data_IF_480565755349
#
_entry.id   IF_480565755349
#
_cell.length_a   1.000
_cell.length_b   1.000
_cell.length_c   1.000
_cell.angle_alpha   90.00
_cell.angle_beta   90.00
_cell.angle_gamma   90.00
#
_symmetry.space_group_name_H-M   'P 1'
#
loop_
_entity.id
_entity.type
_entity.pdbx_description
1 polymer ?
#
# COMPACT_ATOMS: atom_id res chain seq x y z
N UNK A 1 -7.25 -17.39 -30.92
CA UNK A 1 -7.06 -15.92 -29.77
C UNK A 1 -6.83 -16.48 -28.50
N UNK A 2 -6.10 -15.98 -28.00
CA UNK A 2 -5.44 -15.91 -26.74
C UNK A 2 -6.04 -15.61 -25.59
N UNK A 3 -6.62 -15.93 -25.14
CA UNK A 3 -7.17 -15.30 -23.67
C UNK A 3 -6.31 -15.16 -23.15
N UNK A 4 -6.19 -13.40 -22.93
CA UNK A 4 -5.25 -12.89 -21.51
C UNK A 4 -6.20 -12.69 -20.92
N UNK A 5 -5.59 -13.70 -19.59
CA UNK A 5 -6.49 -13.61 -17.78
C UNK A 5 -5.91 -12.43 -18.28
N UNK A 6 -7.09 -11.11 -17.56
CA UNK A 6 -7.08 -9.65 -17.06
C UNK A 6 -6.32 -10.01 -15.67
N UNK A 7 -4.82 -10.11 -15.90
CA UNK A 7 -3.65 -10.34 -14.50
C UNK A 7 -4.01 -9.05 -13.85
N UNK A 8 -4.97 -9.30 -13.00
CA UNK A 8 -5.12 -8.72 -11.64
C UNK A 8 -4.91 -7.12 -11.64
N UNK A 9 -6.26 -6.22 -12.26
CA UNK A 9 -6.08 -4.63 -12.03
C UNK A 9 -6.22 -4.32 -10.57
N UNK A 10 -6.56 -5.20 -9.92
CA UNK A 10 -7.51 -4.93 -8.02
C UNK A 10 -8.40 -5.42 -7.80
N UNK A 11 -9.04 -5.89 -6.64
CA UNK A 11 -10.12 -5.92 -6.51
C UNK A 11 -11.69 -4.79 -6.48
N UNK A 12 -11.91 -5.06 -6.99
CA UNK A 12 -13.52 -4.01 -7.48
C UNK A 12 -14.11 -4.12 -5.85
N UNK A 13 -14.57 -2.46 -5.47
CA UNK A 13 -15.43 -2.57 -4.40
C UNK A 13 -16.44 -1.41 -4.80
N UNK A 14 -17.64 -2.73 -4.36
CA UNK A 14 -19.10 -1.70 -4.23
C UNK A 14 -19.21 -0.68 -4.35
N UNK A 15 -19.86 0.25 -4.96
CA UNK A 15 -20.25 2.33 -4.32
C UNK A 15 -20.35 2.04 -3.12
N UNK A 16 -21.01 1.39 -2.62
CA UNK A 16 -21.65 1.11 -0.99
C UNK A 16 -20.64 1.22 -0.05
N UNK A 17 -19.84 0.20 -0.55
CA UNK A 17 -18.48 0.23 0.19
C UNK A 17 -17.73 0.89 0.29
N UNK A 18 -17.54 1.02 -0.53
CA UNK A 18 -16.61 2.16 -1.15
C UNK A 18 -16.79 3.35 -0.13
N UNK A 19 -18.11 4.02 -0.13
CA UNK A 19 -18.34 5.24 0.27
C UNK A 19 -18.46 4.91 2.42
N UNK A 20 -18.93 3.72 2.72
CA UNK A 20 -18.62 3.09 3.92
C UNK A 20 -17.40 3.02 4.52
N UNK A 21 -15.86 2.81 3.69
CA UNK A 21 -15.23 2.16 3.98
C UNK A 21 -14.06 3.04 3.74
N UNK A 22 -14.31 4.89 3.39
CA UNK A 22 -13.48 5.47 3.19
C UNK A 22 -12.17 6.08 3.71
N UNK A 23 -13.19 6.36 5.05
CA UNK A 23 -12.77 6.65 6.16
C UNK A 23 -11.56 5.94 6.41
N UNK A 24 -11.81 4.51 7.33
CA UNK A 24 -11.03 3.16 7.35
C UNK A 24 -10.00 3.24 6.67
N UNK A 25 -10.23 3.02 5.12
CA UNK A 25 -9.24 3.07 3.94
C UNK A 25 -8.02 4.16 4.21
N UNK A 26 -8.52 5.44 4.15
CA UNK A 26 -7.87 6.74 4.31
C UNK A 26 -6.73 6.94 5.31
N UNK A 27 -7.52 6.32 6.66
CA UNK A 27 -6.87 6.97 7.69
C UNK A 27 -5.39 5.38 7.97
N UNK A 28 -5.75 4.00 7.62
CA UNK A 28 -4.74 3.20 7.10
C UNK A 28 -3.63 3.70 5.97
N UNK A 29 -4.04 4.08 4.96
CA UNK A 29 -2.96 4.96 4.34
C UNK A 29 -2.40 5.90 4.63
N UNK A 30 -2.70 7.16 5.75
CA UNK A 30 -2.06 8.45 5.94
C UNK A 30 -1.35 7.44 7.02
N UNK A 31 -1.76 6.52 7.94
CA UNK A 31 -1.05 6.64 9.30
C UNK A 31 -0.13 5.50 8.71
N UNK A 32 0.29 4.74 7.72
CA UNK A 32 1.20 4.20 6.45
C UNK A 32 2.65 5.07 6.29
N UNK A 33 1.59 6.20 5.36
CA UNK A 33 2.99 7.15 5.16
C UNK A 33 3.22 8.14 6.32
N UNK A 34 2.73 8.32 7.14
CA UNK A 34 3.35 8.60 8.57
C UNK A 34 4.10 8.29 9.46
N UNK A 35 3.97 7.10 9.32
CA UNK A 35 5.10 6.05 9.87
C UNK A 35 6.34 5.61 9.20
N UNK A 36 6.12 5.70 7.57
CA UNK A 36 7.31 5.37 6.70
C UNK A 36 8.23 6.88 7.01
N UNK A 37 7.86 7.82 6.79
CA UNK A 37 8.30 9.12 6.79
C UNK A 37 9.10 9.20 8.75
N UNK A 38 8.59 8.35 9.73
CA UNK A 38 9.83 8.87 10.39
C UNK A 38 10.45 7.68 11.15
N UNK A 39 10.80 6.83 9.89
CA UNK A 39 11.73 5.79 9.80
C UNK A 39 13.01 6.49 9.90
N UNK A 40 14.32 5.73 10.08
CA UNK A 40 15.96 5.86 10.09
C UNK A 40 16.30 4.93 9.26
N UNK A 41 17.51 4.84 8.85
CA UNK A 41 18.55 3.72 8.25
C UNK A 41 19.03 2.80 9.24
N UNK A 42 18.59 1.58 8.89
CA UNK A 42 18.72 0.80 10.16
C UNK A 42 20.05 0.55 10.42
N UNK A 43 20.98 0.88 9.32
CA UNK A 43 22.26 0.82 9.47
C UNK A 43 23.03 2.35 9.30
N UNK A 44 23.88 2.64 9.75
CA UNK A 44 24.66 4.26 9.66
C UNK A 44 25.60 3.81 8.24
N UNK A 45 25.63 4.98 7.64
CA UNK A 45 26.74 4.90 6.06
C UNK A 45 25.57 5.32 5.05
N UNK A 46 26.41 6.11 3.95
CA UNK A 46 26.13 6.73 2.77
C UNK A 46 25.07 5.49 2.17
N UNK A 47 25.42 3.72 1.93
CA UNK A 47 25.03 3.03 0.97
C UNK A 47 23.25 2.99 1.74
N UNK A 48 23.53 2.57 3.10
CA UNK A 48 22.63 2.48 3.86
C UNK A 48 21.56 3.57 3.94
N UNK A 49 21.64 4.70 3.93
CA UNK A 49 20.60 5.44 3.55
C UNK A 49 20.75 6.22 1.98
N UNK A 50 20.62 5.54 1.49
CA UNK A 50 20.52 5.36 0.04
C UNK A 50 19.40 4.47 -0.44
N UNK A 51 19.95 3.21 0.15
CA UNK A 51 18.41 2.00 -0.01
C UNK A 51 17.32 2.05 1.20
N UNK A 52 17.53 2.72 2.01
CA UNK A 52 16.42 3.54 2.88
C UNK A 52 15.57 4.70 2.20
N UNK A 53 16.25 5.66 1.49
CA UNK A 53 15.45 6.64 0.80
C UNK A 53 14.82 5.74 -0.53
N UNK A 54 14.81 4.91 -0.86
CA UNK A 54 14.58 3.85 -1.83
C UNK A 54 13.34 3.28 -1.73
N UNK A 55 13.56 2.16 -0.54
CA UNK A 55 12.24 1.82 0.82
C UNK A 55 11.05 2.84 0.77
N UNK A 56 11.64 3.72 1.46
CA UNK A 56 10.70 5.14 2.00
C UNK A 56 10.07 5.83 0.36
N UNK A 57 10.78 5.74 -0.56
CA UNK A 57 9.83 6.43 -1.95
C UNK A 57 8.87 5.22 -2.32
N UNK A 58 9.26 4.09 -2.59
CA UNK A 58 9.00 2.70 -2.61
C UNK A 58 7.05 2.73 -1.99
N UNK A 59 7.65 2.72 -0.80
CA UNK A 59 6.51 2.71 0.21
C UNK A 59 5.58 4.09 0.09
N UNK A 60 5.74 5.08 -0.06
CA UNK A 60 5.12 6.51 -0.36
C UNK A 60 4.27 6.34 -2.12
N UNK A 61 4.99 6.06 -2.52
CA UNK A 61 4.47 5.73 -4.25
C UNK A 61 3.29 4.45 -4.16
N UNK A 62 3.96 3.27 -3.47
CA UNK A 62 2.82 2.28 -3.29
C UNK A 62 1.06 2.55 -2.48
N UNK A 63 1.28 3.91 -1.46
CA UNK A 63 0.40 4.05 -1.00
C UNK A 63 -0.68 4.93 -1.76
N UNK A 64 0.07 5.87 -2.26
CA UNK A 64 -0.25 6.62 -3.88
C UNK A 64 -1.19 6.26 -4.88
N UNK A 65 -0.50 5.12 -5.50
CA UNK A 65 -1.36 3.98 -5.98
C UNK A 65 -2.43 3.50 -5.46
N UNK A 66 -2.35 3.10 -4.16
CA UNK A 66 -3.80 2.53 -3.68
C UNK A 66 -5.05 4.05 -2.93
N UNK A 67 -4.49 4.82 -3.22
CA UNK A 67 -5.09 5.87 -2.84
C UNK A 67 -5.97 6.59 -4.56
N UNK A 68 -4.81 6.32 -5.51
CA UNK A 68 -5.35 6.23 -6.93
C UNK A 68 -6.70 5.09 -7.00
N UNK A 69 -6.36 4.03 -7.23
CA UNK A 69 -7.09 2.75 -7.07
C UNK A 69 -8.28 3.05 -6.10
N UNK A 70 -8.49 2.94 -5.37
CA UNK A 70 -9.29 3.86 -4.30
C UNK A 70 -10.55 4.32 -4.68
N UNK A 71 -9.92 5.16 -5.45
CA UNK A 71 -10.63 6.40 -6.37
C UNK A 71 -11.36 6.22 -7.48
N UNK A 72 -10.78 5.18 -7.79
CA UNK A 72 -11.63 4.57 -9.09
C UNK A 72 -12.48 2.89 -8.83
N UNK A 73 -12.76 3.17 -7.36
CA UNK A 73 -13.72 1.76 -6.92
C UNK A 73 -13.12 0.47 -6.41
N UNK A 74 -11.68 0.47 -6.53
CA UNK A 74 -11.09 -0.72 -6.72
C UNK A 74 -9.67 -0.57 -5.38
N UNK A 75 -9.34 -1.74 -4.78
CA UNK A 75 -7.80 -2.05 -4.24
C UNK A 75 -7.12 -1.61 -5.11
N UNK A 76 -6.14 -1.45 -5.61
CA UNK A 76 -5.15 -1.49 -6.48
C UNK A 76 -3.73 -2.64 -5.76
N UNK A 77 -3.78 -3.80 -6.55
CA UNK A 77 -3.03 -4.93 -6.11
C UNK A 77 -1.19 -4.61 -6.36
N UNK A 78 -1.27 -3.69 -7.69
CA UNK A 78 0.56 -3.23 -7.86
C UNK A 78 0.46 -2.53 -6.93
N UNK A 79 -0.01 -1.50 -6.42
CA UNK A 79 0.24 -0.45 -5.22
C UNK A 79 0.29 -0.81 -4.15
N UNK A 80 -0.48 -2.01 -3.80
CA UNK A 80 -0.48 -3.03 -2.08
C UNK A 80 0.65 -3.76 -1.97
N UNK A 81 0.84 -4.19 -3.13
CA UNK A 81 2.27 -5.17 -3.23
C UNK A 81 3.49 -4.14 -3.10
N UNK A 82 3.34 -3.50 -4.30
CA UNK A 82 4.79 -2.27 -3.66
C UNK A 82 4.72 -1.59 -2.44
N UNK A 83 3.71 -1.62 -1.74
CA UNK A 83 3.66 -0.85 0.09
C UNK A 83 4.11 -1.58 0.46
N UNK A 84 3.50 -2.76 0.56
CA UNK A 84 4.12 -3.91 1.79
C UNK A 84 5.20 -4.75 1.85
N UNK A 85 6.01 -4.45 0.34
CA UNK A 85 7.29 -5.00 0.52
C UNK A 85 8.33 -4.13 1.06
N UNK A 86 7.94 -2.54 0.89
CA UNK A 86 8.65 -1.40 1.27
C UNK A 86 8.73 -1.35 2.37
N UNK A 87 7.37 -1.26 3.24
CA UNK A 87 7.06 -1.43 4.65
C UNK A 87 7.93 -2.35 5.25
N UNK A 88 7.96 -4.02 5.09
CA UNK A 88 8.85 -5.65 5.28
C UNK A 88 10.40 -4.50 5.41
N UNK A 89 10.82 -4.13 4.24
CA UNK A 89 12.11 -3.95 4.31
C UNK A 89 12.37 -2.72 5.07
N UNK A 90 11.64 -1.68 5.54
CA UNK A 90 11.79 -0.40 6.68
C UNK A 90 11.52 -1.35 8.13
N UNK A 91 11.22 -2.55 8.24
CA UNK A 91 10.94 -3.02 9.13
C UNK A 91 9.12 -2.71 9.78
N UNK A 92 8.25 -2.41 9.03
CA UNK A 92 7.30 -2.35 9.69
C UNK A 92 6.24 -3.42 8.91
N UNK A 93 6.57 -4.35 9.42
CA UNK A 93 5.70 -5.85 9.21
C UNK A 93 4.28 -5.33 9.47
N UNK A 94 3.71 -5.07 10.73
CA UNK A 94 2.58 -5.18 11.14
C UNK A 94 1.97 -4.38 10.42
N UNK A 95 2.60 -2.82 9.83
CA UNK A 95 1.71 -2.11 8.93
C UNK A 95 1.66 -3.09 7.57
N UNK A 96 2.73 -3.33 7.16
CA UNK A 96 2.01 -4.38 5.95
C UNK A 96 1.58 -4.96 5.86
N UNK A 97 0.95 -5.82 7.08
CA UNK A 97 0.14 -6.80 7.35
C UNK A 97 -1.13 -6.01 7.20
N UNK A 98 -1.36 -4.90 8.20
CA UNK A 98 -2.91 -4.19 7.61
C UNK A 98 -2.75 -3.56 6.52
N UNK A 99 -1.85 -3.10 5.96
CA UNK A 99 -2.67 -2.79 4.43
C UNK A 99 -2.69 -4.05 3.61
N UNK A 100 -1.72 -5.26 4.11
CA UNK A 100 -2.47 -6.75 3.05
C UNK A 100 -4.06 -6.99 3.46
N UNK A 101 -4.73 -6.32 4.63
CA UNK A 101 -5.93 -7.08 4.79
C UNK A 101 -7.03 -5.76 3.98
N UNK A 102 -6.38 -4.83 3.58
CA UNK A 102 -7.18 -4.35 2.85
C UNK A 102 -8.10 -4.74 1.76
N UNK A 103 -7.08 -5.74 1.12
CA UNK A 103 -7.88 -6.58 -0.18
C UNK A 103 -9.55 -7.64 0.41
N UNK A 104 -9.27 -7.41 1.90
CA UNK A 104 -10.57 -7.94 2.25
C UNK A 104 -11.57 -7.13 2.96
N UNK A 105 -11.00 -5.82 3.20
CA UNK A 105 -12.04 -4.74 4.14
C UNK A 105 -13.81 -4.61 3.49
N UNK A 106 -14.28 -5.32 2.78
CA UNK A 106 -15.44 -5.39 2.30
C UNK A 106 -15.97 -6.84 2.27
N UNK A 107 -14.99 -7.79 3.53
CA UNK A 107 -15.64 -8.90 3.98
C UNK A 107 -15.89 -8.85 5.41
N UNK A 108 -16.13 -8.13 5.69
CA UNK A 108 -16.65 -7.68 7.63
C UNK A 108 -18.01 -7.70 7.54
#
# INVERSE_FOLDING_TARGET
>A
MTHRDPQSAGKEISAQDRARLDQIFMQVILDAQAQVQQTTPAQPGNLAAMFHKESVSDALQGCAMLIAGWNQGRVDEPGLTRATKALRALGLGDLAQRLENLRQIDES
#
